data_IF_447374579971
#
_entry.id   IF_447374579971
#
_cell.length_a   1.000
_cell.length_b   1.000
_cell.length_c   1.000
_cell.angle_alpha   90.00
_cell.angle_beta   90.00
_cell.angle_gamma   90.00
#
_symmetry.space_group_name_H-M   'P 1'
#
loop_
_entity.id
_entity.type
_entity.pdbx_description
1 polymer ?
#
# COMPACT_ATOMS: atom_id res chain seq x y z
N UNK A 1 -1.84 2.15 -23.83
CA UNK A 1 -1.96 1.72 -22.19
C UNK A 1 -0.52 2.88 -21.23
N UNK A 2 -1.13 3.30 -20.33
CA UNK A 2 -0.01 3.93 -19.68
C UNK A 2 0.13 3.61 -18.14
N UNK A 3 0.99 4.52 -17.82
CA UNK A 3 1.96 4.17 -16.08
C UNK A 3 0.50 4.15 -15.32
N UNK A 4 0.31 5.42 -15.08
CA UNK A 4 -1.71 5.79 -14.57
C UNK A 4 -2.22 4.59 -15.03
N UNK A 5 -3.01 3.97 -16.21
CA UNK A 5 -3.52 3.21 -16.69
C UNK A 5 -3.30 1.74 -15.91
N UNK A 6 -1.80 0.99 -15.84
CA UNK A 6 -1.53 0.23 -15.35
C UNK A 6 -1.89 0.10 -14.34
N UNK A 7 -1.08 1.07 -12.82
CA UNK A 7 -1.04 0.93 -11.74
C UNK A 7 -3.00 0.85 -11.29
N UNK A 8 -3.99 1.73 -12.19
CA UNK A 8 -5.57 1.15 -11.71
C UNK A 8 -5.66 -0.16 -11.84
N UNK A 9 -5.21 -0.61 -12.99
CA UNK A 9 -5.82 -2.21 -13.22
C UNK A 9 -5.53 -3.16 -12.16
N UNK A 10 -3.82 -2.80 -11.71
CA UNK A 10 -3.24 -3.67 -10.68
C UNK A 10 -4.36 -3.33 -9.16
N UNK A 11 -4.34 -2.03 -8.99
CA UNK A 11 -5.17 -1.63 -8.05
C UNK A 11 -6.83 -2.42 -7.85
N UNK A 12 -6.96 -2.47 -9.08
CA UNK A 12 -8.33 -2.82 -9.04
C UNK A 12 -8.50 -4.46 -8.76
N UNK A 13 -7.78 -5.15 -9.58
CA UNK A 13 -7.35 -6.82 -9.35
C UNK A 13 -6.74 -7.09 -8.34
N UNK A 14 -5.69 -5.98 -7.28
CA UNK A 14 -5.37 -6.31 -5.96
C UNK A 14 -6.67 -6.42 -4.82
N UNK A 15 -7.63 -5.43 -5.05
CA UNK A 15 -9.20 -5.66 -4.05
C UNK A 15 -9.83 -6.41 -4.79
N UNK A 16 -9.61 -6.93 -5.75
CA UNK A 16 -10.41 -8.10 -6.02
C UNK A 16 -9.97 -9.29 -5.21
N UNK A 17 -8.64 -9.83 -5.27
CA UNK A 17 -8.23 -10.90 -4.52
C UNK A 17 -8.26 -10.50 -3.12
N UNK A 18 -8.08 -9.31 -2.59
CA UNK A 18 -8.50 -9.20 -1.19
C UNK A 18 -9.55 -9.07 -0.77
N UNK A 19 -10.90 -8.68 -1.08
CA UNK A 19 -12.31 -9.05 -0.80
C UNK A 19 -13.09 -10.14 -1.54
N UNK A 20 -12.70 -10.89 -2.76
CA UNK A 20 -13.35 -12.05 -3.20
C UNK A 20 -12.38 -13.29 -2.77
N UNK A 21 -11.15 -13.26 -2.61
CA UNK A 21 -10.65 -14.38 -2.73
C UNK A 21 -9.89 -14.13 -1.17
N UNK A 22 -10.12 -13.30 -0.39
CA UNK A 22 -9.07 -13.53 0.76
C UNK A 22 -7.23 -13.76 0.49
N UNK A 23 -6.66 -13.68 -0.85
CA UNK A 23 -5.81 -14.11 -1.04
C UNK A 23 -4.96 -12.68 -1.24
N UNK A 24 -4.23 -12.13 0.62
CA UNK A 24 -3.63 -11.13 0.82
C UNK A 24 -2.24 -10.82 0.52
N UNK A 25 -1.43 -12.00 -0.29
CA UNK A 25 -0.27 -12.15 -0.50
C UNK A 25 -0.06 -11.34 -2.03
N UNK A 26 -0.59 -12.27 -2.91
CA UNK A 26 -0.93 -11.29 -4.63
C UNK A 26 -1.39 -10.17 -4.02
N UNK A 27 -2.83 -10.04 -3.16
CA UNK A 27 -3.06 -8.33 -3.13
C UNK A 27 -2.08 -7.34 -2.60
N UNK A 28 -1.32 -7.76 -1.47
CA UNK A 28 0.04 -7.02 -1.58
C UNK A 28 1.32 -6.82 -2.67
N UNK A 29 1.39 -7.59 -3.13
CA UNK A 29 2.51 -7.65 -4.28
C UNK A 29 1.79 -6.69 -5.65
N UNK A 30 0.33 -6.57 -5.86
CA UNK A 30 -0.06 -6.21 -6.43
C UNK A 30 -0.53 -4.47 -6.78
N UNK A 31 -0.69 -4.00 -4.79
CA UNK A 31 -1.14 -3.19 -4.25
C UNK A 31 -0.06 -2.26 -4.29
N UNK A 32 0.76 -2.84 -3.67
CA UNK A 32 2.98 -2.56 -3.51
C UNK A 32 3.09 -1.95 -4.84
N UNK A 33 2.90 -2.55 -6.18
CA UNK A 33 2.99 -1.72 -7.86
C UNK A 33 2.61 -0.90 -8.23
N UNK A 34 0.90 -0.74 -7.51
CA UNK A 34 0.18 0.17 -7.95
C UNK A 34 0.59 1.33 -7.32
N UNK A 35 0.84 1.72 -5.73
CA UNK A 35 1.10 2.41 -4.66
C UNK A 35 2.79 2.79 -5.29
N UNK A 36 3.31 2.35 -5.61
CA UNK A 36 5.20 2.89 -6.42
C UNK A 36 4.72 3.90 -7.47
N UNK A 37 3.63 3.50 -8.00
CA UNK A 37 3.69 4.38 -9.24
C UNK A 37 2.51 5.29 -9.45
N UNK A 38 1.37 5.34 -8.57
CA UNK A 38 0.84 6.38 -7.96
C UNK A 38 1.21 7.09 -7.07
N UNK A 39 2.36 6.90 -5.96
CA UNK A 39 2.60 7.65 -5.52
C UNK A 39 3.75 8.68 -6.14
N UNK A 40 4.33 8.37 -6.94
CA UNK A 40 5.32 8.96 -7.74
C UNK A 40 4.34 9.87 -8.65
N UNK A 41 3.17 9.42 -9.22
CA UNK A 41 2.53 10.85 -9.83
C UNK A 41 1.65 11.79 -9.07
N UNK A 42 1.42 11.47 -7.60
CA UNK A 42 1.19 12.33 -6.78
C UNK A 42 2.21 13.41 -6.60
N UNK A 43 4.05 13.18 -6.29
CA UNK A 43 5.04 13.75 -6.02
C UNK A 43 4.73 14.57 -7.71
N UNK A 44 4.85 14.03 -8.53
CA UNK A 44 5.18 14.89 -9.76
C UNK A 44 4.12 15.94 -9.64
N UNK A 45 2.77 15.80 -9.28
CA UNK A 45 1.66 16.83 -9.10
C UNK A 45 2.14 17.54 -7.83
N UNK A 46 3.43 17.31 -7.37
CA UNK A 46 3.95 18.62 -6.34
C UNK A 46 3.12 18.30 -5.02
N UNK A 47 2.16 17.17 -4.63
CA UNK A 47 1.28 16.50 -3.81
C UNK A 47 2.44 15.92 -2.62
N UNK A 48 2.22 15.41 -1.21
CA UNK A 48 3.10 14.55 -0.86
C UNK A 48 1.99 13.41 -0.75
N UNK A 49 2.75 12.37 -1.35
CA UNK A 49 2.20 10.91 -1.41
C UNK A 49 1.95 10.28 -0.01
N UNK A 50 0.63 9.53 0.13
CA UNK A 50 0.52 9.10 1.15
C UNK A 50 1.20 8.16 1.90
N UNK A 51 2.69 7.27 1.18
CA UNK A 51 3.29 6.55 2.03
C UNK A 51 4.33 7.54 3.01
N UNK A 52 4.66 8.84 2.32
CA UNK A 52 5.48 10.08 2.96
C UNK A 52 4.45 10.34 4.14
N UNK A 53 3.57 10.74 3.79
CA UNK A 53 2.60 11.68 4.89
C UNK A 53 2.75 10.38 6.00
N UNK A 54 2.16 8.97 5.92
CA UNK A 54 2.00 8.27 6.61
C UNK A 54 3.49 8.05 7.79
N UNK A 55 4.95 8.45 6.97
CA UNK A 55 6.23 8.24 7.58
C UNK A 55 6.21 9.22 8.93
N UNK A 56 5.66 10.27 7.81
CA UNK A 56 6.23 12.10 8.92
C UNK A 56 4.72 11.80 9.85
N UNK A 57 3.93 11.47 9.79
CA UNK A 57 2.80 11.60 10.81
C UNK A 57 3.08 10.12 11.59
N UNK A 58 3.86 9.13 11.28
CA UNK A 58 4.45 7.91 12.87
C UNK A 58 5.50 8.59 12.73
N UNK A 59 6.28 9.02 12.56
CA UNK A 59 8.11 9.55 13.04
C UNK A 59 6.92 10.74 14.36
N UNK A 60 6.36 11.48 13.77
CA UNK A 60 5.70 12.71 15.12
C UNK A 60 4.95 12.06 16.16
N UNK A 61 4.15 10.55 15.77
CA UNK A 61 3.29 10.13 16.84
C UNK A 61 4.64 9.26 17.54
N UNK A 62 5.93 9.07 17.20
CA UNK A 62 7.03 8.43 18.00
C UNK A 62 7.62 9.32 18.91
N UNK A 63 7.14 10.56 19.06
CA UNK A 63 8.32 11.79 19.29
C UNK A 63 9.66 11.77 18.74
N UNK A 64 9.43 11.58 17.96
CA UNK A 64 10.84 11.54 16.83
C UNK A 64 11.43 10.73 17.40
N UNK A 65 11.74 9.88 18.18
CA UNK A 65 12.56 8.96 18.83
C UNK A 65 12.94 7.86 17.78
N UNK A 66 11.76 6.94 16.74
CA UNK A 66 11.98 6.27 15.62
C UNK A 66 12.24 7.29 14.20
N UNK A 67 13.59 6.97 13.74
CA UNK A 67 13.62 7.54 12.44
C UNK A 67 12.59 7.26 11.44
N UNK A 68 12.44 8.26 10.26
CA UNK A 68 11.82 8.32 9.56
C UNK A 68 12.00 7.22 8.21
N UNK A 69 13.34 6.72 8.48
CA UNK A 69 14.06 5.52 7.31
C UNK A 69 13.61 4.23 8.06
N UNK A 70 13.55 3.91 9.55
CA UNK A 70 13.02 2.51 9.90
C UNK A 70 11.22 2.76 10.03
N UNK A 71 10.66 3.60 9.98
CA UNK A 71 9.29 3.51 10.38
C UNK A 71 8.87 3.28 8.71
N UNK A 72 9.80 3.45 7.58
CA UNK A 72 9.39 3.71 6.27
C UNK A 72 10.00 1.89 5.52
N UNK A 73 10.85 1.55 6.06
CA UNK A 73 11.46 0.32 6.03
C UNK A 73 11.29 -1.02 6.87
N UNK A 74 11.11 -0.81 8.06
CA UNK A 74 11.16 -2.16 8.93
C UNK A 74 9.46 -1.65 9.35
N UNK A 75 8.34 -1.18 9.18
CA UNK A 75 7.21 -0.72 9.25
C UNK A 75 5.81 -0.59 7.90
N UNK A 76 6.14 0.86 7.07
CA UNK A 76 5.23 1.02 6.46
C UNK A 76 5.27 0.03 5.08
N UNK A 77 7.08 -0.13 4.76
CA UNK A 77 6.96 -1.07 3.58
C UNK A 77 7.87 -2.43 3.63
N UNK A 78 7.92 -2.79 5.02
CA UNK A 78 8.35 -4.12 4.84
C UNK A 78 7.69 -5.54 4.28
N UNK A 79 6.28 -5.49 4.63
CA UNK A 79 5.87 -6.39 3.84
C UNK A 79 6.04 -6.72 2.26
N UNK A 80 5.64 -5.31 1.64
CA UNK A 80 5.61 -5.68 0.02
C UNK A 80 7.09 -5.83 -0.31
N UNK A 81 8.40 -5.55 0.66
CA UNK A 81 9.51 -5.71 0.36
C UNK A 81 10.28 -7.02 0.56
N UNK A 82 9.41 -7.82 1.58
CA UNK A 82 9.97 -9.47 2.49
C UNK A 82 9.41 -10.04 0.98
N UNK A 83 8.23 -9.46 0.51
CA UNK A 83 7.52 -10.74 -0.61
C UNK A 83 8.06 -10.57 -1.93
N UNK A 84 8.90 -9.05 -2.24
CA UNK A 84 9.83 -8.92 -3.66
C UNK A 84 10.69 -9.45 -3.75
N UNK A 85 11.35 -9.62 -2.17
CA UNK A 85 12.88 -9.21 -2.40
C UNK A 85 13.75 -10.97 -1.57
N UNK A 86 14.31 -11.80 -2.16
CA UNK A 86 15.03 -13.05 -1.57
C UNK A 86 16.29 -12.86 -1.59
N UNK A 87 16.94 -11.69 -0.80
CA UNK A 87 18.61 -10.91 -0.83
C UNK A 87 19.34 -12.04 -0.46
N UNK A 88 19.15 -12.80 0.48
CA UNK A 88 19.99 -13.66 1.59
C UNK A 88 19.16 -15.46 1.86
N UNK A 89 19.99 -16.23 1.80
CA UNK A 89 19.23 -17.62 2.37
C UNK A 89 18.23 -17.24 4.08
N UNK A 90 18.94 -16.46 4.96
CA UNK A 90 18.29 -16.40 5.85
C UNK A 90 16.94 -15.83 5.80
N UNK A 91 16.59 -15.16 4.51
CA UNK A 91 15.42 -14.75 4.25
C UNK A 91 13.81 -15.62 4.16
N UNK A 92 14.33 -17.03 4.07
CA UNK A 92 13.93 -18.34 3.27
C UNK A 92 12.47 -18.48 4.00
N UNK A 93 12.51 -18.07 5.18
CA UNK A 93 11.09 -18.14 6.39
C UNK A 93 10.96 -16.40 6.37
N UNK A 94 9.46 -16.28 6.13
CA UNK A 94 8.87 -15.07 6.66
C UNK A 94 8.96 -15.23 8.21
N UNK A 95 9.07 -14.09 8.85
CA UNK A 95 8.76 -13.42 10.35
C UNK A 95 7.43 -14.55 10.39
N UNK A 96 7.23 -15.01 12.10
CA UNK A 96 6.68 -16.01 12.85
C UNK A 96 5.27 -15.49 12.77
N UNK A 97 5.44 -13.99 13.03
CA UNK A 97 4.00 -13.53 13.29
C UNK A 97 3.89 -12.41 12.02
N UNK A 98 4.21 -12.90 10.79
CA UNK A 98 3.30 -12.13 9.71
C UNK A 98 2.15 -12.25 9.40
N UNK A 99 1.01 -11.50 9.60
CA UNK A 99 -0.01 -11.11 9.23
C UNK A 99 -0.14 -10.39 7.76
N UNK A 100 -0.53 -11.06 6.85
CA UNK A 100 -0.87 -10.58 5.82
C UNK A 100 -1.77 -9.24 5.36
N UNK A 101 -2.93 -9.45 6.28
CA UNK A 101 -4.19 -8.40 5.78
C UNK A 101 -4.17 -7.64 6.31
N UNK A 102 -3.59 -6.81 7.25
CA UNK A 102 -3.62 -5.58 7.68
C UNK A 102 -2.53 -4.91 6.91
N UNK A 103 -1.07 -5.69 6.34
CA UNK A 103 -0.36 -4.97 5.29
C UNK A 103 -0.97 -4.98 3.81
N UNK A 104 -1.69 -5.58 3.33
CA UNK A 104 -2.54 -5.43 2.40
C UNK A 104 -3.64 -4.23 2.22
N UNK A 105 -4.09 -4.26 3.43
CA UNK A 105 -5.43 -3.48 3.81
C UNK A 105 -4.43 -1.53 4.26
N UNK A 106 -3.41 -1.49 4.30
CA UNK A 106 -2.59 -0.26 4.63
C UNK A 106 -2.04 -0.11 2.74
N UNK A 107 -1.46 -0.96 2.43
CA UNK A 107 -1.10 -0.58 0.84
C UNK A 107 -2.32 -0.02 -0.11
N UNK A 108 -3.69 -0.62 -0.44
CA UNK A 108 -4.83 -0.48 -0.65
C UNK A 108 -5.32 1.05 -0.30
N UNK A 109 -5.20 0.81 0.86
CA UNK A 109 -5.41 2.59 1.42
C UNK A 109 -5.04 3.45 1.22
N UNK A 110 -3.64 3.51 0.91
CA UNK A 110 -2.84 4.37 0.28
C UNK A 110 -2.70 4.58 -1.03
N UNK A 111 -2.98 3.65 -1.82
CA UNK A 111 -3.44 3.91 -3.31
C UNK A 111 -4.38 4.57 -3.44
N UNK A 112 -5.82 4.20 -2.62
CA UNK A 112 -7.13 5.14 -2.43
C UNK A 112 -6.85 6.36 -2.52
N UNK A 113 -5.93 6.72 -1.33
CA UNK A 113 -5.36 7.99 -0.84
C UNK A 113 -4.87 8.90 -2.13
N UNK A 114 -3.96 8.35 -2.66
CA UNK A 114 -3.44 8.75 -3.82
C UNK A 114 -3.99 8.96 -4.74
N UNK A 115 -5.08 8.15 -5.47
CA UNK A 115 -6.30 8.91 -6.01
C UNK A 115 -6.73 9.59 -6.11
N UNK A 116 -7.44 9.94 -4.86
CA UNK A 116 -8.43 11.36 -3.78
C UNK A 116 -7.36 12.24 -4.56
N UNK A 117 -5.80 12.25 -3.53
CA UNK A 117 -4.99 13.90 -4.08
C UNK A 117 -4.57 13.63 -5.61
N UNK A 118 -5.09 12.86 -6.51
CA UNK A 118 -4.65 13.50 -7.80
C UNK A 118 -6.15 13.32 -8.73
N UNK A 119 -7.33 13.56 -8.14
CA UNK A 119 -8.28 14.26 -8.53
C UNK A 119 -8.78 12.82 -9.49
N UNK A 120 -8.62 11.66 -9.25
CA UNK A 120 -9.18 10.11 -9.96
C UNK A 120 -10.73 9.98 -9.91
N UNK A 121 -10.78 9.40 -11.16
CA UNK A 121 -12.07 8.65 -10.66
C UNK A 121 -12.01 7.41 -9.85
N UNK A 122 -12.67 7.33 -8.81
CA UNK A 122 -13.20 5.78 -8.25
C UNK A 122 -13.25 4.90 -8.93
N UNK A 123 -12.99 3.57 -8.95
CA UNK A 123 -13.33 2.14 -9.85
C UNK A 123 -14.41 2.02 -9.08
N UNK A 124 -15.13 0.90 -9.49
CA UNK A 124 -16.09 0.34 -8.71
C UNK A 124 -15.28 -0.42 -7.56
N UNK A 125 -14.10 -1.19 -7.62
CA UNK A 125 -13.25 -1.97 -6.72
C UNK A 125 -12.86 -1.19 -5.63
N UNK A 126 -12.06 0.28 -5.72
CA UNK A 126 -12.48 1.26 -4.90
C UNK A 126 -13.25 1.79 -3.87
N UNK A 127 -14.42 2.01 -4.32
CA UNK A 127 -16.05 2.25 -3.85
C UNK A 127 -15.91 1.18 -2.92
N UNK A 128 -15.89 -0.67 -3.72
CA UNK A 128 -16.00 -1.61 -2.53
C UNK A 128 -14.94 -1.77 -1.89
N UNK A 129 -13.61 -1.82 -1.33
CA UNK A 129 -12.67 -1.25 -0.73
C UNK A 129 -13.20 -0.22 0.28
N UNK A 130 -13.77 0.94 0.29
CA UNK A 130 -13.76 2.15 0.94
C UNK A 130 -15.52 1.40 1.90
N UNK A 131 -16.36 1.23 1.46
CA UNK A 131 -17.53 0.42 2.35
C UNK A 131 -16.84 -0.83 3.05
N UNK A 132 -15.86 -2.09 2.67
CA UNK A 132 -15.91 -2.84 2.90
C UNK A 132 -14.73 -2.56 4.29
N UNK A 133 -14.11 -1.33 4.54
CA UNK A 133 -13.05 -1.09 5.19
C UNK A 133 -13.67 0.06 6.40
N UNK A 134 -14.93 0.43 5.94
CA UNK A 134 -15.52 1.74 6.88
C UNK A 134 -17.26 1.63 7.36
N UNK A 135 -17.32 0.95 6.20
CA UNK A 135 -18.86 0.75 6.45
C UNK A 135 -19.35 0.13 7.62
N UNK A 136 -18.84 -0.16 8.65
CA UNK A 136 -19.01 -0.52 9.91
C UNK A 136 -19.04 0.60 10.88
N UNK A 137 -20.20 1.07 10.85
CA UNK A 137 -20.28 2.13 12.06
C UNK A 137 -21.59 1.43 12.28
#
# INVERSE_FOLDING_TARGET
MNKKSVALHQLDKAIKLYIDEQDFICAITLSGAAEEILGRLVVMDGNPNASEELVKRLHYLSNEQISEKIIRNEHTNFARNSMKHFNKISEFDFEVDFDPKPHATQLIARCCSNIVKLELPLSEQVNRFISYSFGRI
#
